data_IF_551739801659
#
_entry.id   IF_551739801659
#
_cell.length_a   1.000
_cell.length_b   1.000
_cell.length_c   1.000
_cell.angle_alpha   90.00
_cell.angle_beta   90.00
_cell.angle_gamma   90.00
#
_symmetry.space_group_name_H-M   'P 1'
#
loop_
_entity.id
_entity.type
_entity.pdbx_description
1 polymer ?
#
# COMPACT_ATOMS: atom_id res chain seq x y z
N UNK A 1 26.88 0.83 5.83
CA UNK A 1 25.71 0.34 5.92
C UNK A 1 25.10 1.56 5.85
N UNK A 2 24.00 2.47 5.15
CA UNK A 2 23.45 3.38 5.84
C UNK A 2 22.59 2.45 6.98
N UNK A 3 22.87 3.78 8.04
CA UNK A 3 21.42 3.54 9.43
C UNK A 3 20.13 3.92 8.77
N UNK A 4 19.66 4.19 8.01
CA UNK A 4 18.39 4.45 7.56
C UNK A 4 18.02 4.12 6.76
N UNK A 5 16.16 3.93 6.17
CA UNK A 5 15.95 3.55 5.62
C UNK A 5 15.09 5.01 3.97
N UNK A 6 15.50 4.54 3.50
CA UNK A 6 15.37 6.16 1.83
C UNK A 6 14.21 5.73 1.71
N UNK A 7 13.51 4.63 1.76
CA UNK A 7 11.98 4.17 1.54
C UNK A 7 11.70 3.36 2.12
N UNK A 8 10.18 3.32 2.47
CA UNK A 8 9.51 2.07 3.24
C UNK A 8 7.90 2.25 2.22
N UNK A 9 7.95 0.88 2.21
CA UNK A 9 6.20 0.90 1.51
C UNK A 9 5.29 -0.13 2.51
N UNK A 10 4.09 0.10 2.68
CA UNK A 10 3.06 -0.75 2.92
C UNK A 10 1.85 -1.21 2.28
N UNK A 11 1.70 -2.29 1.54
CA UNK A 11 0.32 -2.53 0.94
C UNK A 11 0.51 -3.82 1.07
N UNK A 12 0.11 -4.50 -0.72
CA UNK A 12 0.06 -5.61 -1.22
C UNK A 12 0.73 -5.95 -2.44
N UNK A 13 1.36 -7.11 -2.45
CA UNK A 13 1.93 -7.53 -4.35
C UNK A 13 1.02 -8.73 -4.61
N UNK A 14 0.77 -8.52 -5.74
CA UNK A 14 0.44 -10.10 -6.83
C UNK A 14 1.23 -9.78 -7.94
N UNK A 15 1.63 -10.90 -8.66
CA UNK A 15 2.31 -10.89 -9.51
C UNK A 15 1.56 -11.89 -10.55
N UNK A 16 1.72 -12.21 -11.79
CA UNK A 16 1.32 -12.86 -12.59
C UNK A 16 1.86 -13.35 -13.77
N UNK A 17 2.08 -13.47 -14.85
CA UNK A 17 2.71 -14.33 -16.19
C UNK A 17 2.64 -13.24 -17.21
N UNK A 18 2.84 -12.68 -18.02
CA UNK A 18 2.08 -12.32 -18.89
C UNK A 18 1.36 -12.64 -19.95
N UNK A 19 -0.14 -12.34 -20.31
CA UNK A 19 -1.33 -12.68 -20.39
C UNK A 19 -1.90 -13.40 -19.65
N UNK A 20 -1.84 -13.80 -18.28
CA UNK A 20 -2.41 -14.50 -17.77
C UNK A 20 -3.29 -13.64 -16.63
N UNK A 21 -3.92 -13.93 -16.30
CA UNK A 21 -5.04 -12.89 -15.06
C UNK A 21 -4.14 -12.83 -13.95
N UNK A 22 -4.17 -11.65 -13.03
CA UNK A 22 -3.50 -11.47 -11.86
C UNK A 22 -4.48 -12.03 -11.04
N UNK A 23 -3.51 -12.58 -9.98
CA UNK A 23 -4.75 -12.74 -8.53
C UNK A 23 -5.26 -11.44 -7.83
N UNK A 24 -5.88 -11.66 -7.01
CA UNK A 24 -6.88 -11.10 -6.07
C UNK A 24 -5.67 -10.51 -5.17
N UNK A 25 -6.18 -9.35 -4.69
CA UNK A 25 -5.34 -8.76 -3.77
C UNK A 25 -6.53 -8.31 -2.37
N UNK A 26 -5.57 -8.48 -1.63
CA UNK A 26 -6.87 -7.97 -0.35
C UNK A 26 -6.39 -8.96 0.96
N UNK A 27 -7.17 -9.43 1.91
CA UNK A 27 -7.58 -9.79 2.98
C UNK A 27 -8.00 -11.22 2.90
N UNK A 28 -8.50 -12.21 1.68
CA UNK A 28 -9.38 -12.72 1.36
C UNK A 28 -10.24 -12.94 1.71
N UNK A 29 -11.15 -12.42 2.70
CA UNK A 29 -12.35 -11.89 3.08
C UNK A 29 -13.36 -11.13 3.01
N UNK A 30 -13.34 -10.17 1.72
CA UNK A 30 -13.84 -8.94 1.10
C UNK A 30 -13.14 -8.92 -0.17
N UNK A 31 -14.59 -8.91 -1.19
CA UNK A 31 -13.73 -8.46 -2.92
C UNK A 31 -13.75 -6.70 -2.27
N UNK A 32 -12.68 -6.50 -3.18
CA UNK A 32 -13.41 -4.72 -3.32
C UNK A 32 -11.42 -4.36 -3.99
N UNK A 33 -11.59 -2.99 -4.37
CA UNK A 33 -10.42 -2.18 -4.24
C UNK A 33 -9.51 -1.78 -3.37
N UNK A 34 -10.51 -1.98 -1.81
CA UNK A 34 -9.98 -1.69 -0.35
C UNK A 34 -10.31 -2.77 0.48
N UNK A 35 -9.92 -3.99 -0.30
CA UNK A 35 -10.45 -5.69 0.59
C UNK A 35 -9.03 -5.58 1.45
N UNK A 36 -8.22 -5.14 2.10
CA UNK A 36 -6.99 -5.14 3.24
C UNK A 36 -6.97 -3.62 3.94
N UNK A 37 -5.94 -3.64 4.79
CA UNK A 37 -6.09 -1.89 5.30
C UNK A 37 -4.50 -2.93 6.25
N UNK A 38 -3.72 -1.12 6.21
CA UNK A 38 -2.74 -1.30 7.41
C UNK A 38 -2.77 -0.13 8.36
N UNK A 39 -3.12 -0.31 9.55
CA UNK A 39 -3.37 0.53 10.53
C UNK A 39 -2.92 0.55 11.47
N UNK A 40 -2.85 1.70 12.32
CA UNK A 40 -1.79 1.41 13.12
C UNK A 40 -0.05 2.13 13.00
N UNK A 41 -0.08 2.59 11.86
CA UNK A 41 1.13 2.88 11.64
C UNK A 41 2.21 3.89 12.14
N UNK A 42 2.92 3.63 12.72
CA UNK A 42 3.82 5.09 13.50
C UNK A 42 4.98 4.95 13.01
N UNK A 43 5.36 6.40 12.91
CA UNK A 43 6.57 6.71 12.26
C UNK A 43 7.32 7.17 13.68
N UNK A 44 8.51 6.74 14.10
CA UNK A 44 9.76 7.01 15.48
C UNK A 44 10.59 7.64 15.01
N UNK A 45 11.45 8.65 15.26
CA UNK A 45 13.06 8.96 15.04
C UNK A 45 13.95 7.79 16.03
N UNK A 46 15.47 8.24 15.66
CA UNK A 46 16.06 7.40 16.48
C UNK A 46 16.23 7.59 17.97
N UNK A 47 15.82 8.43 18.81
CA UNK A 47 14.97 8.50 19.72
C UNK A 47 14.07 7.96 20.44
N UNK A 48 13.66 7.67 19.66
CA UNK A 48 11.65 6.87 19.79
C UNK A 48 10.79 7.46 19.98
N UNK A 49 10.69 8.69 19.50
CA UNK A 49 9.89 9.82 19.87
C UNK A 49 9.41 9.52 18.03
N UNK A 50 7.27 9.48 18.50
CA UNK A 50 6.66 9.43 17.55
C UNK A 50 6.41 11.15 16.24
N UNK A 51 6.67 11.13 15.32
CA UNK A 51 6.71 12.00 14.20
C UNK A 51 5.17 11.83 13.07
N UNK A 52 4.91 12.56 12.47
CA UNK A 52 3.70 12.35 11.03
C UNK A 52 4.70 12.66 10.25
N UNK A 53 4.09 12.34 8.96
CA UNK A 53 4.48 12.34 7.65
C UNK A 53 3.53 12.94 7.01
N UNK A 54 3.13 14.18 6.44
CA UNK A 54 2.60 14.79 6.01
C UNK A 54 2.18 14.25 4.16
N UNK A 55 0.87 14.00 4.14
CA UNK A 55 0.73 13.44 2.37
C UNK A 55 1.58 14.38 1.70
N UNK A 56 1.55 13.85 0.42
CA UNK A 56 1.95 14.13 -1.15
C UNK A 56 1.49 16.03 -1.32
N UNK A 57 2.86 17.12 -0.78
CA UNK A 57 4.36 16.34 -1.15
C UNK A 57 5.19 15.84 0.16
N UNK A 58 4.53 16.10 1.14
CA UNK A 58 5.16 15.57 2.78
C UNK A 58 5.88 14.07 2.36
N UNK A 59 5.91 13.45 1.77
CA UNK A 59 6.86 12.34 1.71
C UNK A 59 5.91 10.96 1.59
N UNK A 60 4.51 11.13 2.20
CA UNK A 60 3.85 9.90 1.95
C UNK A 60 2.46 10.38 0.29
N UNK A 61 2.73 8.98 -0.30
CA UNK A 61 1.97 9.25 -1.53
C UNK A 61 1.50 7.32 -1.51
N UNK A 62 0.38 7.30 -2.73
CA UNK A 62 -0.12 5.99 -2.96
C UNK A 62 0.86 5.76 -4.49
N UNK A 63 1.15 4.55 -4.23
CA UNK A 63 2.17 3.99 -5.35
C UNK A 63 1.24 2.75 -6.14
N UNK A 64 0.77 2.72 -7.43
CA UNK A 64 -0.51 1.49 -7.90
C UNK A 64 0.21 1.76 -9.27
N UNK A 65 1.28 0.11 -9.18
CA UNK A 65 1.40 -0.17 -10.54
C UNK A 65 0.11 -0.65 -11.78
N UNK A 66 -0.85 -0.82 -11.76
CA UNK A 66 -2.10 -1.37 -12.20
C UNK A 66 -3.75 -0.54 -11.65
N UNK A 67 -3.49 0.52 -12.22
CA UNK A 67 -4.85 1.59 -11.56
C UNK A 67 -5.78 0.83 -11.58
N UNK A 68 -6.71 0.21 -12.88
CA UNK A 68 -7.37 -0.60 -13.03
C UNK A 68 -8.11 -1.75 -12.71
N UNK A 69 -6.97 -2.55 -11.71
CA UNK A 69 -6.93 -3.28 -11.38
C UNK A 69 -7.12 -3.64 -9.40
N UNK A 70 -6.10 -2.70 -9.29
CA UNK A 70 -5.57 -2.43 -7.97
C UNK A 70 -5.76 -1.03 -7.48
N UNK A 71 -5.99 -0.90 -6.56
CA UNK A 71 -6.29 0.71 -5.86
C UNK A 71 -5.62 0.22 -4.29
N UNK A 72 -5.22 2.04 -4.03
CA UNK A 72 -4.33 1.90 -2.81
C UNK A 72 -5.01 3.60 -2.34
N UNK A 73 -5.99 3.31 -1.06
CA UNK A 73 -6.35 5.04 -0.83
C UNK A 73 -4.88 4.88 0.56
N UNK A 74 -4.90 6.36 0.88
CA UNK A 74 -4.57 6.86 2.57
C UNK A 74 -5.87 7.35 2.89
N UNK A 75 -5.85 7.03 4.13
CA UNK A 75 -6.87 7.68 4.75
C UNK A 75 -6.63 8.62 5.98
N UNK A 76 -6.95 9.52 6.50
CA UNK A 76 -6.56 10.85 7.28
C UNK A 76 -6.41 9.94 8.44
N UNK A 77 -7.00 9.09 9.09
CA UNK A 77 -6.45 8.68 10.35
C UNK A 77 -5.01 6.83 10.25
N UNK A 78 -4.27 7.37 9.46
CA UNK A 78 -3.32 6.64 9.16
C UNK A 78 -3.63 5.41 8.91
N UNK A 79 -4.33 5.21 7.97
CA UNK A 79 -5.05 3.73 8.01
C UNK A 79 -4.55 3.68 6.10
N UNK A 80 -4.15 2.69 5.51
CA UNK A 80 -3.69 2.52 4.31
C UNK A 80 -4.76 1.51 3.79
N UNK A 81 -5.92 1.42 2.86
CA UNK A 81 -6.18 0.65 2.10
C UNK A 81 -5.85 0.23 1.20
N UNK A 82 -5.74 -0.91 0.80
CA UNK A 82 -5.22 -1.31 -0.54
C UNK A 82 -6.44 -2.81 -1.12
N UNK A 83 -5.84 -3.14 -2.35
CA UNK A 83 -6.87 -4.31 -2.84
C UNK A 83 -6.86 -3.71 -4.12
N UNK A 84 -7.72 -5.07 -4.67
CA UNK A 84 -8.62 -5.13 -6.26
C UNK A 84 -8.55 -6.54 -6.39
N UNK A 85 -10.31 -6.85 -7.34
CA UNK A 85 -10.07 -8.31 -7.82
C UNK A 85 -9.20 -9.43 -8.27
N UNK A 86 -8.34 -8.56 -9.28
CA UNK A 86 -7.65 -9.16 -9.89
C UNK A 86 -8.21 -9.71 -11.38
N UNK A 87 -7.74 -10.73 -12.02
CA UNK A 87 -8.58 -10.61 -13.38
C UNK A 87 -8.28 -9.98 -14.61
N UNK A 88 -7.03 -9.58 -14.11
CA UNK A 88 -6.19 -8.45 -15.49
C UNK A 88 -5.20 -8.88 -15.85
N UNK A 89 -5.16 -8.55 -16.85
CA UNK A 89 -3.94 -9.16 -17.73
C UNK A 89 -2.63 -8.06 -18.14
N UNK A 90 -1.47 -7.90 -17.79
CA UNK A 90 -0.78 -7.19 -18.09
C UNK A 90 -0.12 -7.38 -19.35
#
# INVERSE_FOLDING_TARGET
MADHANLVEWGGYTFSNSGSASPAMGSGHWPGIHSAVVRDVRFVDDTGRGYKIDPWPGGLFASISHKKCYGAVLSVDEMFYYGGPGGCTM
#
